data_IF_826904923576
#
_entry.id   IF_826904923576
#
_cell.length_a   1.000
_cell.length_b   1.000
_cell.length_c   1.000
_cell.angle_alpha   90.00
_cell.angle_beta   90.00
_cell.angle_gamma   90.00
#
_symmetry.space_group_name_H-M   'P 1'
#
loop_
_entity.id
_entity.type
_entity.pdbx_description
1 polymer ?
#
# COMPACT_ATOMS: atom_id res chain seq x y z
N UNK A 1 2.91 -10.49 -5.64
CA UNK A 1 1.96 -9.95 -4.99
C UNK A 1 0.64 -10.29 -5.66
N UNK A 2 1.16 -10.63 -6.97
CA UNK A 2 -0.43 -10.64 -8.02
C UNK A 2 -1.44 -10.16 -7.87
N UNK A 3 -1.11 -8.42 -7.83
CA UNK A 3 -2.38 -7.74 -7.47
C UNK A 3 -1.95 -6.73 -8.48
N UNK A 4 -2.64 -5.71 -8.87
CA UNK A 4 -2.26 -4.24 -9.82
C UNK A 4 -0.87 -3.64 -9.06
N UNK A 5 -0.33 -2.69 -9.51
CA UNK A 5 0.63 -2.14 -9.07
C UNK A 5 0.10 -1.35 -8.14
N UNK A 6 -0.67 -0.67 -8.52
CA UNK A 6 -1.78 0.38 -7.81
C UNK A 6 -2.45 0.21 -6.60
N UNK A 7 -2.39 -1.57 -6.53
CA UNK A 7 -2.96 -1.92 -5.31
C UNK A 7 -1.80 -2.40 -4.37
N UNK A 8 -0.82 -1.62 -4.88
CA UNK A 8 0.45 -2.23 -3.64
C UNK A 8 0.10 -1.72 -1.84
N UNK A 9 0.02 -0.34 -2.14
CA UNK A 9 -0.37 0.06 -0.96
C UNK A 9 -1.68 -0.68 0.23
N UNK A 10 -2.81 -0.60 -0.66
CA UNK A 10 -3.62 -2.05 -0.02
C UNK A 10 -3.13 -3.32 0.25
N UNK A 11 -2.75 -3.87 -0.38
CA UNK A 11 -2.06 -5.16 0.09
C UNK A 11 -0.95 -5.02 1.00
N UNK A 12 0.08 -4.05 1.42
CA UNK A 12 0.57 -4.13 2.42
C UNK A 12 -0.06 -3.76 3.91
N UNK A 13 -1.58 -2.51 3.59
CA UNK A 13 -1.98 -2.76 4.59
C UNK A 13 -2.56 -3.86 4.65
N UNK A 14 -2.96 -4.78 4.25
CA UNK A 14 -3.30 -6.59 4.74
C UNK A 14 -2.57 -7.12 5.37
N UNK A 15 -1.31 -7.60 4.60
CA UNK A 15 -0.26 -8.16 4.86
C UNK A 15 0.55 -7.74 5.59
N UNK A 16 0.75 -6.55 6.11
CA UNK A 16 1.91 -5.91 6.76
C UNK A 16 3.30 -5.74 5.77
N UNK A 17 4.46 -5.29 6.93
CA UNK A 17 5.66 -5.18 6.02
C UNK A 17 6.84 -5.58 7.45
N UNK A 18 7.28 -6.78 7.18
CA UNK A 18 7.98 -7.39 8.13
C UNK A 18 9.24 -6.39 8.57
N UNK A 19 9.87 -6.37 7.86
CA UNK A 19 11.09 -5.60 7.69
C UNK A 19 11.22 -3.88 7.85
N UNK A 20 9.61 -3.60 7.84
CA UNK A 20 9.73 -1.97 8.53
C UNK A 20 8.57 -1.91 10.19
N UNK A 21 8.46 -3.06 10.50
CA UNK A 21 7.46 -3.11 11.66
C UNK A 21 6.20 -2.77 11.15
N UNK A 22 5.43 -2.92 10.10
CA UNK A 22 4.20 -2.66 9.50
C UNK A 22 3.56 -3.97 9.97
N UNK A 23 2.27 -3.99 10.82
CA UNK A 23 1.69 -5.16 11.14
C UNK A 23 0.59 -6.07 10.14
N UNK A 24 -0.04 -5.10 9.32
CA UNK A 24 -0.94 -5.48 8.60
C UNK A 24 -2.38 -6.02 9.41
N UNK A 25 -3.16 -6.89 8.94
CA UNK A 25 -4.39 -7.50 9.56
C UNK A 25 -4.09 -8.83 10.14
N UNK A 26 -3.50 -9.14 11.31
CA UNK A 26 -3.45 -10.61 11.98
C UNK A 26 -3.94 -11.58 11.24
N UNK A 27 -3.12 -12.49 10.83
CA UNK A 27 -3.65 -13.96 10.04
C UNK A 27 -4.46 -13.32 8.34
N UNK A 28 -4.38 -12.15 7.82
CA UNK A 28 -4.26 -11.85 6.33
C UNK A 28 -2.75 -11.67 5.83
N UNK A 29 -2.48 -13.12 5.27
CA UNK A 29 -1.56 -13.33 4.51
C UNK A 29 -1.59 -12.85 3.61
N UNK A 30 0.15 -13.00 2.43
CA UNK A 30 -0.16 -12.59 1.13
C UNK A 30 -0.89 -13.45 0.48
N UNK A 31 -1.25 -15.15 0.24
CA UNK A 31 -2.33 -15.29 -0.70
C UNK A 31 -3.48 -14.82 0.04
N UNK A 32 -4.63 -14.50 1.00
CA UNK A 32 -5.46 -13.99 1.94
C UNK A 32 -5.63 -12.70 0.83
N UNK A 33 -4.53 -12.29 1.24
CA UNK A 33 -4.47 -10.23 0.33
C UNK A 33 -4.78 -10.26 -0.97
N UNK A 34 -3.96 -11.22 -1.88
CA UNK A 34 -4.52 -11.52 -3.43
C UNK A 34 -5.35 -12.01 -3.81
N UNK A 35 -6.67 -12.64 -3.00
CA UNK A 35 -7.78 -13.32 -3.03
C UNK A 35 -8.69 -11.99 -2.98
N UNK A 36 -8.49 -11.44 -1.94
CA UNK A 36 -8.86 -10.63 -1.53
C UNK A 36 -9.31 -9.21 -2.34
N UNK A 37 -7.73 -8.82 -2.80
CA UNK A 37 -7.77 -7.87 -3.89
C UNK A 37 -7.64 -7.96 -5.39
N UNK A 38 -8.12 -9.54 -5.71
CA UNK A 38 -8.53 -10.14 -7.15
C UNK A 38 -9.92 -9.44 -7.38
N UNK A 39 -10.63 -9.70 -5.44
CA UNK A 39 -12.18 -9.77 -6.06
C UNK A 39 -12.98 -8.14 -5.97
N UNK A 40 -11.90 -7.87 -4.77
CA UNK A 40 -12.31 -6.28 -4.59
C UNK A 40 -11.18 -5.28 -5.16
N UNK A 41 -11.90 -3.72 -5.29
CA UNK A 41 -10.92 -3.01 -5.90
C UNK A 41 -9.78 -2.60 -5.03
N UNK A 42 -10.03 -2.68 -3.64
CA UNK A 42 -9.23 -1.88 -2.17
C UNK A 42 -9.95 -2.30 -1.37
N UNK A 43 -8.87 -1.67 -0.33
CA UNK A 43 -9.38 -2.51 1.33
C UNK A 43 -11.00 -2.21 1.93
N UNK A 44 -11.19 -0.46 1.12
CA UNK A 44 -12.76 -0.17 1.99
C UNK A 44 -13.78 -0.99 0.94
N UNK A 45 -13.52 -1.15 -0.14
CA UNK A 45 -14.38 -1.85 -1.21
C UNK A 45 -14.56 -3.12 -0.44
N UNK A 46 -13.71 -3.71 0.02
CA UNK A 46 -13.41 -5.10 0.56
C UNK A 46 -14.50 -5.22 1.82
N UNK A 47 -14.10 -4.23 2.57
CA UNK A 47 -14.51 -3.59 4.03
C UNK A 47 -16.07 -3.60 4.33
N UNK A 48 -16.70 -2.65 2.48
CA UNK A 48 -17.74 -2.52 2.48
C UNK A 48 -19.01 -3.68 1.81
N UNK A 49 -17.89 -4.33 1.19
CA UNK A 49 -19.09 -5.80 0.69
C UNK A 49 -19.57 -6.63 1.50
N UNK A 50 -20.93 -7.15 1.32
CA UNK A 50 -20.77 -8.71 2.14
C UNK A 50 -20.76 -9.83 1.26
N UNK A 51 -20.05 -9.59 0.36
CA UNK A 51 -19.30 -10.77 -0.32
C UNK A 51 -17.82 -11.24 0.43
N UNK A 52 -16.96 -10.46 0.86
CA UNK A 52 -16.30 -10.93 1.22
C UNK A 52 -16.48 -12.00 2.64
N UNK A 53 -15.63 -13.30 2.17
CA UNK A 53 -15.68 -13.69 2.99
C UNK A 53 -16.01 -14.42 4.45
N UNK A 54 -16.74 -15.09 5.09
CA UNK A 54 -16.87 -14.47 6.69
C UNK A 54 -15.98 -14.92 7.72
N UNK A 55 -15.08 -15.74 7.15
CA UNK A 55 -13.33 -15.69 7.80
C UNK A 55 -12.51 -14.58 7.89
N UNK A 56 -13.07 -13.81 7.50
CA UNK A 56 -11.93 -12.36 7.27
C UNK A 56 -12.86 -11.60 7.51
N UNK A 57 -14.14 -11.45 7.61
CA UNK A 57 -15.30 -10.50 8.27
C UNK A 57 -14.65 -10.10 9.72
N UNK A 58 -14.41 -10.46 10.54
CA UNK A 58 -14.29 -10.31 11.53
C UNK A 58 -12.88 -9.88 12.21
N UNK A 59 -11.44 -9.92 11.71
CA UNK A 59 -10.26 -9.89 11.36
C UNK A 59 -10.54 -8.18 10.73
N UNK A 60 -11.59 -7.91 9.68
CA UNK A 60 -11.77 -6.67 9.02
C UNK A 60 -12.11 -5.38 10.09
N UNK A 61 -13.40 -6.15 11.16
CA UNK A 61 -13.69 -5.08 11.81
C UNK A 61 -13.15 -5.46 13.28
N UNK A 62 -12.35 -6.22 13.77
CA UNK A 62 -11.30 -5.45 14.60
C UNK A 62 -10.47 -5.02 14.34
N UNK A 63 -9.62 -4.86 12.99
CA UNK A 63 -7.90 -4.83 12.63
C UNK A 63 -8.45 -3.22 11.29
N UNK A 64 -9.26 -2.90 11.02
CA UNK A 64 -9.66 -2.33 9.69
C UNK A 64 -8.63 -1.11 9.82
N UNK A 65 -8.84 0.08 11.63
CA UNK A 65 -8.31 1.07 11.32
C UNK A 65 -6.79 1.17 11.56
N UNK A 66 -6.26 -0.18 12.00
CA UNK A 66 -4.98 -0.30 12.08
C UNK A 66 -4.71 -0.85 10.47
N UNK A 67 -5.14 -1.25 9.12
CA UNK A 67 -5.03 -2.18 7.96
C UNK A 67 -5.23 -0.45 7.02
N UNK A 68 -5.62 0.24 7.22
CA UNK A 68 -5.84 2.03 6.62
C UNK A 68 -4.75 2.76 7.41
N UNK A 69 -4.13 2.32 8.48
CA UNK A 69 -3.08 3.32 9.03
C UNK A 69 -2.29 2.65 8.35
N UNK A 70 -1.86 0.88 8.41
CA UNK A 70 -0.64 0.55 7.89
C UNK A 70 -0.62 0.53 6.15
N UNK A 71 -1.83 0.82 5.05
CA UNK A 71 -1.97 1.06 4.04
C UNK A 71 -1.47 2.72 3.90
N UNK A 72 -1.94 3.60 4.81
CA UNK A 72 -1.13 5.14 4.64
C UNK A 72 0.28 5.37 4.70
N UNK A 73 0.90 4.23 5.72
CA UNK A 73 2.80 4.02 5.80
C UNK A 73 3.28 3.60 4.63
N UNK A 74 2.36 2.30 3.90
CA UNK A 74 3.08 1.97 2.85
C UNK A 74 2.81 2.85 1.44
N UNK A 75 2.04 3.53 1.44
CA UNK A 75 1.58 4.70 0.55
C UNK A 75 3.16 5.46 0.35
N UNK A 76 3.23 6.16 -0.88
CA UNK A 76 4.72 6.66 -1.12
C UNK A 76 3.62 8.77 -0.91
N UNK A 77 4.31 9.23 -0.82
CA UNK A 77 3.63 10.67 -0.37
C UNK A 77 4.53 11.80 -2.39
N UNK A 78 3.55 11.60 -2.70
CA UNK A 78 4.15 12.45 -4.03
C UNK A 78 3.18 13.66 -4.52
N UNK A 79 3.20 14.37 -3.39
CA UNK A 79 2.84 15.68 -3.29
C UNK A 79 3.48 16.70 -2.53
N UNK A 80 4.68 16.36 -2.00
CA UNK A 80 5.65 17.15 -1.36
C UNK A 80 6.45 18.10 -2.06
N UNK A 81 6.53 19.62 -1.38
CA UNK A 81 7.42 20.52 -1.83
C UNK A 81 8.84 20.66 -2.11
N UNK A 82 9.09 20.38 -3.50
CA UNK A 82 10.33 19.96 -3.51
C UNK A 82 12.03 21.37 -3.24
N UNK A 83 10.91 22.97 -2.97
CA UNK A 83 11.80 23.32 -2.72
C UNK A 83 12.79 24.31 -4.22
N UNK A 84 12.99 23.38 -5.12
CA UNK A 84 13.62 23.42 -6.35
C UNK A 84 12.76 23.18 -8.01
N UNK A 85 13.32 23.73 -9.15
CA UNK A 85 12.59 23.45 -10.33
C UNK A 85 13.34 22.22 -11.03
N UNK A 86 12.87 21.35 -12.11
CA UNK A 86 13.22 20.70 -13.21
C UNK A 86 14.62 21.17 -13.53
N UNK A 87 14.68 22.41 -14.37
CA UNK A 87 15.90 23.33 -14.92
C UNK A 87 17.19 22.94 -13.39
N UNK A 88 16.53 23.46 -12.27
CA UNK A 88 17.67 23.31 -11.25
C UNK A 88 18.86 21.66 -11.40
N UNK A 89 18.67 20.75 -12.06
CA UNK A 89 18.85 19.57 -12.00
C UNK A 89 18.94 19.30 -13.59
N UNK A 90 18.44 20.09 -14.24
CA UNK A 90 19.61 19.79 -15.40
C UNK A 90 20.86 18.98 -15.98
N UNK A 91 21.27 18.76 -16.65
CA UNK A 91 22.44 17.64 -17.04
C UNK A 91 23.00 18.72 -17.73
N UNK A 92 23.90 19.16 -17.73
CA UNK A 92 24.78 20.43 -18.09
C UNK A 92 26.14 19.69 -18.87
N UNK A 93 26.25 18.81 -19.20
CA UNK A 93 27.64 17.91 -19.64
C UNK A 93 28.28 17.93 -18.38
N UNK A 94 29.51 17.16 -19.05
CA UNK A 94 30.91 16.57 -18.46
C UNK A 94 31.56 18.18 -18.01
N UNK A 95 31.94 18.37 -16.52
CA UNK A 95 32.38 19.60 -16.05
C UNK A 95 34.24 19.31 -17.06
N UNK A 96 34.56 20.61 -18.05
CA UNK A 96 35.81 20.03 -18.70
C UNK A 96 36.67 20.59 -17.42
N UNK A 97 37.51 19.98 -17.25
CA UNK A 97 38.61 20.21 -16.18
C UNK A 97 39.52 20.87 -17.30
N UNK A 98 39.48 22.07 -16.45
CA UNK A 98 40.95 22.95 -16.91
C UNK A 98 42.44 22.09 -16.77
#
# INVERSE_FOLDING_TARGET
FGVKPSQLADYWGLTGISSSQVPGIPGVGPKAAKEILTQFEDIEAAYASEELVPKYRKKFDEHIESARLCKKVAALKCDIELGFNLQDIRFTGPNKAE
#
